data_IF_366262958174
#
_entry.id   IF_366262958174
#
_cell.length_a   1.000
_cell.length_b   1.000
_cell.length_c   1.000
_cell.angle_alpha   90.00
_cell.angle_beta   90.00
_cell.angle_gamma   90.00
#
_symmetry.space_group_name_H-M   'P 1'
#
loop_
_entity.id
_entity.type
_entity.pdbx_description
1 polymer ?
#
# COMPACT_ATOMS: atom_id res chain seq x y z
N UNK A 1 -4.37 3.25 -1.86
CA UNK A 1 -3.00 2.36 -0.71
C UNK A 1 -2.13 1.59 -1.93
N UNK A 2 -0.81 1.51 -1.55
CA UNK A 2 0.68 1.08 -2.07
C UNK A 2 0.83 -0.02 -1.73
N UNK A 3 0.73 -1.48 -2.38
CA UNK A 3 1.55 -2.41 -1.34
C UNK A 3 2.79 -2.66 -2.18
N UNK A 4 3.47 -3.72 -2.29
CA UNK A 4 4.96 -4.29 -2.37
C UNK A 4 5.09 -4.81 -3.84
N UNK A 5 4.41 -5.88 -4.19
CA UNK A 5 4.30 -5.88 -5.32
C UNK A 5 3.66 -7.50 -5.96
N UNK A 6 2.92 -7.47 -7.15
CA UNK A 6 1.59 -8.54 -7.42
C UNK A 6 2.43 -9.81 -7.05
N UNK A 7 1.14 -10.67 -6.77
CA UNK A 7 2.08 -12.49 -6.54
C UNK A 7 2.32 -12.90 -7.78
N UNK A 8 3.35 -13.83 -7.57
CA UNK A 8 3.82 -14.78 -8.73
C UNK A 8 3.15 -15.14 -9.81
N UNK A 9 1.49 -15.70 -9.17
CA UNK A 9 0.62 -16.20 -10.13
C UNK A 9 -0.34 -14.83 -10.04
N UNK A 10 -0.60 -14.41 -11.67
CA UNK A 10 -1.64 -13.43 -11.51
C UNK A 10 -3.10 -14.05 -10.88
N UNK A 11 -3.43 -15.30 -10.78
CA UNK A 11 -4.49 -15.66 -10.91
C UNK A 11 -5.00 -15.07 -8.82
N UNK A 12 -4.01 -14.80 -7.93
CA UNK A 12 -3.94 -14.09 -6.92
C UNK A 12 -3.90 -12.45 -7.05
N UNK A 13 -3.87 -11.93 -8.15
CA UNK A 13 -3.84 -10.68 -7.75
C UNK A 13 -5.54 -9.88 -7.89
N UNK A 14 -5.12 -8.71 -7.14
CA UNK A 14 -6.07 -7.79 -6.21
C UNK A 14 -7.67 -7.84 -7.26
N UNK A 15 -7.46 -7.72 -8.68
CA UNK A 15 -8.53 -7.69 -9.92
C UNK A 15 -9.00 -8.33 -10.65
N UNK A 16 -8.61 -9.84 -10.21
CA UNK A 16 -8.57 -10.91 -11.06
C UNK A 16 -9.93 -11.52 -10.50
N UNK A 17 -10.59 -12.55 -11.47
CA UNK A 17 -11.92 -12.98 -10.87
C UNK A 17 -12.12 -14.31 -9.79
N UNK A 18 -12.50 -14.24 -9.46
CA UNK A 18 -12.97 -15.63 -8.44
C UNK A 18 -12.53 -15.24 -7.21
N UNK A 19 -11.55 -16.02 -6.52
CA UNK A 19 -11.23 -15.97 -4.89
C UNK A 19 -9.99 -15.63 -4.86
N UNK A 20 -9.33 -13.98 -5.50
CA UNK A 20 -7.81 -14.15 -5.88
C UNK A 20 -7.17 -13.81 -3.96
N UNK A 21 -6.28 -14.27 -3.85
CA UNK A 21 -5.46 -14.84 -2.41
C UNK A 21 -5.15 -12.76 -1.62
N UNK A 22 -4.65 -12.39 -2.92
CA UNK A 22 -4.59 -10.83 -2.30
C UNK A 22 -5.99 -10.02 -1.70
N UNK A 23 -6.85 -10.16 -3.10
CA UNK A 23 -8.41 -9.78 -2.32
C UNK A 23 -8.74 -10.58 -1.16
N UNK A 24 -8.62 -11.57 -1.12
CA UNK A 24 -8.93 -12.13 0.55
C UNK A 24 -8.57 -11.18 1.30
N UNK A 25 -7.26 -11.12 1.68
CA UNK A 25 -6.33 -10.66 2.83
C UNK A 25 -6.81 -8.94 2.91
N UNK A 26 -6.87 -8.11 1.85
CA UNK A 26 -7.27 -7.12 1.41
C UNK A 26 -9.06 -6.98 2.01
N UNK A 27 -9.68 -7.54 1.94
CA UNK A 27 -11.34 -7.25 2.01
C UNK A 27 -11.55 -7.75 3.55
N UNK A 28 -10.62 -8.65 4.02
CA UNK A 28 -10.22 -9.09 5.57
C UNK A 28 -9.73 -7.93 6.00
N UNK A 29 -8.36 -7.02 6.16
CA UNK A 29 -8.45 -6.26 6.23
C UNK A 29 -9.03 -4.65 6.61
N UNK A 30 -10.09 -4.85 5.03
CA UNK A 30 -10.83 -3.55 5.52
C UNK A 30 -12.06 -4.26 6.33
N UNK A 31 -12.78 -5.13 6.50
CA UNK A 31 -14.14 -5.54 7.18
C UNK A 31 -13.30 -5.63 9.26
N UNK A 32 -11.98 -5.91 9.27
CA UNK A 32 -11.65 -5.81 10.19
C UNK A 32 -11.66 -4.12 10.86
N UNK A 33 -11.35 -3.69 9.91
CA UNK A 33 -11.54 -2.08 10.52
C UNK A 33 -12.45 -1.25 10.47
N UNK A 34 -14.10 -2.22 10.40
CA UNK A 34 -15.54 -1.87 10.18
C UNK A 34 -15.83 -1.07 8.69
N UNK A 35 -15.07 -1.75 7.74
CA UNK A 35 -15.87 -0.85 6.67
C UNK A 35 -16.08 -2.40 5.96
N UNK A 36 -17.59 -2.31 6.07
CA UNK A 36 -18.26 -3.30 5.26
C UNK A 36 -17.98 -3.52 3.61
N UNK A 37 -16.60 -4.65 3.29
CA UNK A 37 -16.77 -4.55 1.49
C UNK A 37 -16.45 -6.13 1.31
N UNK A 38 -17.30 -6.64 0.08
CA UNK A 38 -17.21 -7.74 0.21
C UNK A 38 -16.25 -7.96 -0.92
N UNK A 39 -16.27 -7.53 -2.24
CA UNK A 39 -15.16 -7.77 -3.17
C UNK A 39 -14.43 -6.32 -3.70
N UNK A 40 -13.85 -6.47 -4.58
CA UNK A 40 -12.93 -5.02 -4.90
C UNK A 40 -13.21 -3.61 -5.52
N UNK A 41 -14.77 -3.86 -5.81
CA UNK A 41 -15.19 -3.15 -6.73
C UNK A 41 -16.28 -2.31 -5.36
N UNK A 42 -16.28 -3.03 -4.68
CA UNK A 42 -16.89 -2.28 -3.04
C UNK A 42 -15.67 -1.48 -2.46
N UNK A 43 -14.68 -2.03 -2.21
CA UNK A 43 -13.49 -0.68 -1.80
C UNK A 43 -13.58 0.00 -3.05
N UNK A 44 -13.21 0.49 -4.09
CA UNK A 44 -13.27 1.36 -4.98
C UNK A 44 -14.62 2.04 -4.93
N UNK A 45 -15.68 1.61 -4.69
CA UNK A 45 -17.06 2.13 -4.32
C UNK A 45 -16.68 3.39 -3.07
N UNK A 46 -15.38 3.02 -1.90
CA UNK A 46 -15.63 3.43 -0.71
C UNK A 46 -14.38 4.64 -1.42
N UNK A 47 -13.93 4.39 -2.40
CA UNK A 47 -12.73 5.54 -2.89
C UNK A 47 -11.19 5.38 -2.44
N UNK A 48 -11.16 3.99 -2.65
CA UNK A 48 -9.79 3.11 -2.28
C UNK A 48 -9.50 2.98 -3.51
N UNK A 49 -8.83 3.29 -4.23
CA UNK A 49 -7.62 2.42 -5.40
C UNK A 49 -6.53 2.05 -4.51
N UNK A 50 -6.31 0.91 -5.23
CA UNK A 50 -5.48 -0.06 -4.45
C UNK A 50 -4.48 -0.44 -5.91
N UNK A 51 -3.00 -0.35 -5.52
CA UNK A 51 -1.84 -0.36 -6.25
C UNK A 51 -0.76 -1.54 -6.13
N UNK A 52 0.56 -1.67 -6.84
CA UNK A 52 1.65 -2.07 -5.96
C UNK A 52 2.48 -1.17 -6.66
N UNK A 53 3.86 -1.24 -5.87
CA UNK A 53 4.98 -0.10 -6.13
C UNK A 53 5.47 -0.68 -6.74
N UNK A 54 6.38 -2.16 -7.13
CA UNK A 54 6.50 -3.04 -7.93
C UNK A 54 5.37 -3.65 -9.34
N UNK A 55 5.51 -3.32 -10.68
CA UNK A 55 4.72 -4.12 -11.55
C UNK A 55 4.75 -5.19 -12.07
N UNK A 56 5.76 -5.91 -11.70
CA UNK A 56 5.72 -7.64 -11.79
C UNK A 56 6.22 -8.30 -10.61
N UNK A 57 6.12 -9.42 -10.81
CA UNK A 57 5.71 -10.59 -9.64
C UNK A 57 7.28 -10.36 -9.10
N UNK A 58 7.66 -10.83 -7.46
CA UNK A 58 9.14 -10.87 -6.92
C UNK A 58 10.01 -12.69 -7.45
N UNK A 59 11.19 -12.13 -7.90
CA UNK A 59 11.40 -13.83 -7.90
C UNK A 59 12.40 -13.87 -6.41
N UNK A 60 12.50 -13.07 -5.66
CA UNK A 60 13.75 -13.27 -4.59
C UNK A 60 12.67 -12.97 -3.51
N UNK A 61 12.91 -12.94 -2.23
CA UNK A 61 12.27 -12.91 -0.99
C UNK A 61 12.02 -10.91 -1.01
N UNK A 62 13.22 -10.46 -0.75
CA UNK A 62 13.78 -9.25 -0.92
C UNK A 62 13.45 -8.60 -2.21
N UNK A 63 13.53 -7.02 -2.61
CA UNK A 63 13.78 -6.64 -3.66
C UNK A 63 14.90 -5.25 -3.49
N UNK A 64 15.96 -5.70 -5.20
CA UNK A 64 16.91 -4.32 -4.53
C UNK A 64 15.90 -2.90 -4.88
N UNK A 65 17.21 -1.83 -3.76
CA UNK A 65 16.90 -0.54 -3.86
C UNK A 65 16.59 -0.10 -5.31
N UNK A 66 17.59 -0.39 -6.21
CA UNK A 66 18.06 -0.30 -7.30
C UNK A 66 16.48 -0.71 -8.38
N UNK A 67 16.07 -1.88 -8.20
CA UNK A 67 14.83 -2.26 -8.76
C UNK A 67 13.24 -1.66 -8.31
N UNK A 68 13.52 -1.02 -7.09
CA UNK A 68 12.51 0.02 -6.63
C UNK A 68 12.65 1.16 -7.10
N UNK A 69 13.61 1.87 -7.27
CA UNK A 69 13.77 3.46 -8.43
C UNK A 69 13.21 2.97 -9.15
N UNK A 70 13.84 1.93 -10.02
CA UNK A 70 13.60 1.65 -11.85
C UNK A 70 12.41 1.30 -11.67
N UNK A 71 11.35 0.83 -10.86
CA UNK A 71 10.26 0.33 -11.05
C UNK A 71 9.63 1.71 -10.47
N UNK A 72 9.73 2.43 -9.73
CA UNK A 72 8.97 3.52 -9.20
C UNK A 72 8.51 4.43 -10.18
N UNK A 73 9.04 4.71 -11.64
CA UNK A 73 8.66 5.58 -12.38
C UNK A 73 7.50 5.10 -13.10
N UNK A 74 6.99 3.95 -13.18
CA UNK A 74 5.47 3.29 -13.67
C UNK A 74 4.36 4.04 -12.89
N UNK A 75 4.68 3.86 -10.82
CA UNK A 75 4.18 4.06 -10.09
C UNK A 75 3.74 5.79 -10.38
N UNK A 76 4.84 6.13 -10.42
CA UNK A 76 4.91 7.77 -10.49
C UNK A 76 3.68 8.37 -11.73
N UNK A 77 3.39 7.78 -12.97
CA UNK A 77 2.31 7.65 -14.01
C UNK A 77 1.27 7.64 -13.32
N UNK A 78 1.05 6.01 -12.67
CA UNK A 78 -0.34 5.76 -12.56
C UNK A 78 -0.83 6.71 -11.05
N UNK A 79 0.15 7.28 -10.43
CA UNK A 79 -0.19 8.07 -9.55
C UNK A 79 -0.64 9.44 -9.82
N UNK A 80 -0.05 9.90 -10.76
CA UNK A 80 -0.44 11.18 -11.43
C UNK A 80 -1.90 10.99 -12.05
N UNK A 81 -2.37 9.75 -12.44
CA UNK A 81 -3.71 9.79 -12.89
C UNK A 81 -4.72 10.41 -11.72
N UNK A 82 -4.34 10.24 -11.34
CA UNK A 82 -5.46 10.36 -9.28
C UNK A 82 -5.34 12.38 -9.07
N UNK A 83 -5.88 13.01 -9.53
CA UNK A 83 -5.41 14.13 -9.04
C UNK A 83 -6.19 14.86 -7.89
N UNK A 84 -7.17 14.07 -7.37
CA UNK A 84 -7.75 14.16 -6.11
C UNK A 84 -7.35 13.76 -5.21
N UNK A 85 -6.32 12.80 -4.87
CA UNK A 85 -5.70 11.92 -3.65
C UNK A 85 -5.82 13.08 -2.47
N UNK A 86 -6.70 12.31 -1.23
CA UNK A 86 -6.13 12.56 -0.10
C UNK A 86 -5.33 12.30 0.63
N UNK A 87 -5.28 11.02 0.37
CA UNK A 87 -4.39 10.33 1.50
C UNK A 87 -3.67 9.02 0.73
N UNK A 88 -2.23 8.60 0.69
CA UNK A 88 -1.43 7.84 0.62
C UNK A 88 -0.71 6.85 1.88
N UNK A 89 -1.44 5.73 1.38
CA UNK A 89 -1.34 5.01 2.32
C UNK A 89 -0.01 3.64 1.77
N UNK A 90 0.62 3.42 2.40
CA UNK A 90 2.19 3.03 2.00
C UNK A 90 2.27 1.72 2.40
N UNK A 91 1.52 0.34 2.25
CA UNK A 91 2.12 -0.86 2.70
C UNK A 91 3.11 -1.77 2.70
N UNK A 92 4.21 -1.41 3.62
CA UNK A 92 5.38 -2.23 3.87
C UNK A 92 6.78 -1.44 2.94
N UNK A 93 7.55 -1.59 3.76
CA UNK A 93 8.86 -0.66 3.37
C UNK A 93 9.18 -0.86 1.50
N UNK A 94 8.94 -1.37 0.75
CA UNK A 94 8.85 -1.59 -0.64
C UNK A 94 8.24 -0.11 -1.21
N UNK A 95 6.70 -0.12 -0.84
CA UNK A 95 5.91 0.97 -0.93
C UNK A 95 6.43 2.28 -0.65
N UNK A 96 6.85 2.58 0.53
CA UNK A 96 7.91 3.69 1.16
C UNK A 96 8.83 4.03 0.55
N UNK A 97 9.77 2.94 0.06
CA UNK A 97 10.99 3.40 -0.74
C UNK A 97 10.51 3.75 -2.27
N UNK A 98 9.48 3.18 -2.43
CA UNK A 98 9.42 3.56 -3.95
C UNK A 98 8.30 5.11 -4.26
N UNK A 99 7.75 5.43 -3.22
CA UNK A 99 6.98 6.55 -2.91
C UNK A 99 8.18 7.45 -2.66
N UNK A 100 8.96 7.31 -1.52
CA UNK A 100 9.81 8.69 -1.30
C UNK A 100 11.13 8.38 -2.53
N UNK A 101 11.24 7.82 -3.11
CA UNK A 101 11.74 8.13 -4.58
C UNK A 101 11.20 9.11 -5.71
N UNK A 102 10.57 8.79 -5.42
CA UNK A 102 9.39 9.69 -6.48
C UNK A 102 9.42 11.21 -5.73
N UNK A 103 8.98 11.24 -4.58
CA UNK A 103 8.93 12.47 -3.74
C UNK A 103 10.28 13.20 -3.71
N UNK A 104 11.32 12.01 -3.81
CA UNK A 104 12.47 13.39 -3.98
C UNK A 104 13.23 13.44 -4.66
N UNK A 105 12.42 13.09 -5.81
CA UNK A 105 12.92 13.64 -7.26
C UNK A 105 12.07 14.69 -7.74
N UNK A 106 11.07 14.88 -7.02
CA UNK A 106 9.68 15.84 -6.93
C UNK A 106 10.53 17.25 -6.87
N UNK A 107 10.79 16.86 -5.24
CA UNK A 107 10.89 18.00 -4.21
C UNK A 107 12.32 18.22 -3.06
N UNK A 108 12.92 17.21 -3.31
CA UNK A 108 14.60 16.97 -3.22
C UNK A 108 13.83 16.32 -1.85
N UNK A 109 13.08 16.05 -1.25
CA UNK A 109 12.93 15.33 -0.24
C UNK A 109 12.23 14.17 0.65
N UNK A 110 12.76 13.45 1.53
CA UNK A 110 11.97 12.45 1.68
C UNK A 110 11.01 12.65 2.71
N UNK A 111 9.43 11.87 2.80
CA UNK A 111 8.00 12.43 3.19
C UNK A 111 8.76 11.38 4.49
N UNK A 112 9.02 9.90 4.42
CA UNK A 112 8.84 8.92 4.97
C UNK A 112 10.43 8.74 5.49
N UNK A 113 11.19 8.78 7.11
CA UNK A 113 12.20 8.97 7.33
C UNK A 113 12.65 7.55 7.37
N UNK A 114 13.79 7.23 7.33
CA UNK A 114 14.36 6.07 7.80
C UNK A 114 14.42 5.28 8.99
N UNK A 115 13.60 4.29 9.01
CA UNK A 115 13.05 3.56 10.49
C UNK A 115 12.42 2.01 10.29
N UNK A 116 12.06 1.85 11.14
CA UNK A 116 11.19 0.69 10.77
C UNK A 116 9.14 1.10 11.07
N UNK A 117 8.53 0.53 9.93
CA UNK A 117 7.01 0.64 10.11
C UNK A 117 6.60 0.89 11.50
N UNK A 118 7.06 0.18 12.51
CA UNK A 118 6.57 -0.02 13.40
C UNK A 118 6.88 1.84 14.52
N UNK A 119 8.05 2.30 14.29
CA UNK A 119 8.07 3.67 14.68
C UNK A 119 7.46 4.62 13.57
N UNK A 120 7.34 4.53 12.48
CA UNK A 120 6.55 5.25 11.14
C UNK A 120 5.39 5.43 11.15
N UNK A 121 4.99 4.32 11.36
CA UNK A 121 3.47 4.54 11.50
C UNK A 121 2.59 5.68 12.70
N UNK A 122 3.00 5.95 13.74
CA UNK A 122 2.91 6.26 14.79
C UNK A 122 2.74 7.74 14.43
N UNK A 123 3.36 8.58 13.33
CA UNK A 123 3.68 9.75 12.96
C UNK A 123 2.77 10.05 12.30
N UNK A 124 2.58 11.64 11.98
CA UNK A 124 1.27 12.43 11.06
C UNK A 124 2.68 12.93 9.80
N UNK A 125 2.55 12.11 8.58
CA UNK A 125 3.59 12.76 7.29
C UNK A 125 2.30 13.46 6.69
N UNK A 126 2.97 14.74 5.71
CA UNK A 126 1.98 15.23 4.55
C UNK A 126 3.34 15.20 3.47
N UNK A 127 2.45 15.31 2.27
CA UNK A 127 3.10 15.28 0.95
C UNK A 127 2.24 16.30 0.07
N UNK A 128 2.40 17.68 0.03
CA UNK A 128 2.25 18.38 -0.82
C UNK A 128 0.61 18.60 -0.58
N UNK A 129 -0.01 18.34 0.97
CA UNK A 129 -1.20 18.81 1.68
C UNK A 129 -1.67 17.92 1.86
N UNK A 130 -1.46 16.69 1.24
CA UNK A 130 -1.92 14.93 1.03
C UNK A 130 -1.40 14.39 2.23
N UNK A 131 -2.19 13.69 3.04
CA UNK A 131 -1.79 12.52 4.20
C UNK A 131 -1.36 11.57 3.91
N UNK A 132 -0.15 11.41 4.73
CA UNK A 132 0.61 10.13 4.01
C UNK A 132 0.98 8.92 5.23
N UNK A 133 0.20 7.57 5.27
CA UNK A 133 0.51 6.39 5.87
C UNK A 133 1.31 5.30 5.91
N UNK A 134 2.58 5.34 6.44
CA UNK A 134 3.26 4.49 6.54
C UNK A 134 2.57 3.17 7.61
N UNK A 135 2.47 1.87 7.00
CA UNK A 135 1.73 0.61 7.48
C UNK A 135 2.33 -0.78 6.87
N UNK A 136 2.18 -1.98 7.63
CA UNK A 136 2.43 -3.34 6.92
C UNK A 136 1.57 -3.76 6.50
N UNK A 137 2.19 -4.69 5.34
CA UNK A 137 1.25 -5.24 4.18
C UNK A 137 0.71 -6.24 4.19
N UNK A 138 -0.62 -5.94 3.74
CA UNK A 138 -1.79 -7.02 3.86
C UNK A 138 -1.66 -8.18 3.10
N UNK A 139 -1.07 -8.34 2.38
CA UNK A 139 -0.70 -9.12 0.68
C UNK A 139 0.28 -10.12 1.42
N UNK A 140 0.35 -11.21 1.36
CA UNK A 140 1.21 -12.46 1.98
C UNK A 140 0.49 -13.13 2.62
N UNK A 141 1.34 -14.26 2.55
CA UNK A 141 0.94 -15.49 3.41
C UNK A 141 1.37 -15.37 5.45
N UNK A 142 2.71 -14.81 5.59
CA UNK A 142 2.78 -14.18 6.69
C UNK A 142 1.35 -12.88 6.94
N UNK A 143 0.95 -12.39 6.53
CA UNK A 143 -0.02 -11.80 7.60
C UNK A 143 -1.42 -12.41 8.04
N UNK A 144 -1.34 -13.17 7.77
CA UNK A 144 -2.19 -14.45 8.32
C UNK A 144 -2.14 -14.77 9.83
N UNK A 145 -0.61 -14.95 10.15
CA UNK A 145 0.16 -15.51 11.19
C UNK A 145 0.10 -14.08 11.75
N UNK A 146 0.77 -13.27 11.27
CA UNK A 146 1.27 -12.28 11.92
C UNK A 146 0.07 -11.17 12.66
N UNK A 147 -0.49 -11.68 14.24
CA UNK A 147 -1.94 -10.64 14.68
C UNK A 147 -1.42 -9.67 14.87
N UNK A 148 -0.14 -9.10 15.22
CA UNK A 148 0.17 -7.81 15.72
C UNK A 148 0.02 -7.03 14.78
N UNK A 149 0.16 -7.41 13.77
CA UNK A 149 0.44 -6.34 12.19
C UNK A 149 -0.73 -6.58 11.82
N UNK A 150 -1.96 -7.60 11.65
CA UNK A 150 -3.05 -7.71 11.58
C UNK A 150 -3.79 -6.60 12.26
N UNK A 151 -3.45 -6.28 13.52
CA UNK A 151 -4.33 -5.23 14.36
C UNK A 151 -3.94 -4.09 13.84
N UNK A 152 -2.60 -3.56 13.67
CA UNK A 152 -2.01 -2.41 13.06
C UNK A 152 -2.27 -1.99 11.90
N UNK A 153 -2.46 -2.61 10.74
CA UNK A 153 -3.44 -2.27 9.91
C UNK A 153 -4.66 -2.39 9.45
N UNK A 154 -5.11 -2.87 10.33
CA UNK A 154 -6.35 -2.61 11.08
C UNK A 154 -6.73 -1.27 11.58
N UNK A 155 -6.37 -0.72 12.37
CA UNK A 155 -6.30 0.76 13.14
C UNK A 155 -5.65 1.80 12.17
N UNK A 156 -4.88 1.41 10.97
CA UNK A 156 -4.18 2.12 9.82
C UNK A 156 -5.50 2.43 8.98
N UNK A 157 -5.64 1.56 8.71
CA UNK A 157 -7.46 1.45 7.47
C UNK A 157 -8.35 2.35 8.22
N UNK A 158 -8.76 2.08 9.41
CA UNK A 158 -9.70 2.72 9.99
C UNK A 158 -9.48 4.61 10.56
N UNK A 159 -8.81 4.63 10.46
CA UNK A 159 -8.01 6.04 10.98
C UNK A 159 -7.99 6.86 9.10
N UNK A 160 -7.62 5.89 8.29
CA UNK A 160 -7.15 6.57 6.64
C UNK A 160 -8.94 6.93 5.71
N UNK A 161 -9.69 5.49 7.15
CA UNK A 161 -11.23 5.59 6.55
C UNK A 161 -12.30 6.85 6.73
N UNK A 162 -11.59 7.73 8.15
CA UNK A 162 -12.17 8.47 8.48
C UNK A 162 -12.06 9.95 7.75
N UNK A 163 -10.99 10.21 6.91
CA UNK A 163 -10.34 11.28 6.40
C UNK A 163 -11.11 11.31 4.24
N UNK A 164 -11.14 10.35 4.28
CA UNK A 164 -11.71 10.56 2.99
C UNK A 164 -13.53 10.70 2.79
#
# INVERSE_FOLDING_TARGET
MITESPPNDKADYFYEKGNPFYLQTIVQAFNDAGVKVSNMRDILNKGVYITTAIKCGKKDYTISLETIKNCSMLLEKEVSLFPNIKVFMLMGDVSIKAMNSIWKKQSDKRVIPVGSTYKTRKEKYYYAGKRVFPSYTPTGKNYLIEKAKQRMTTEDIKEVMRLI
#
